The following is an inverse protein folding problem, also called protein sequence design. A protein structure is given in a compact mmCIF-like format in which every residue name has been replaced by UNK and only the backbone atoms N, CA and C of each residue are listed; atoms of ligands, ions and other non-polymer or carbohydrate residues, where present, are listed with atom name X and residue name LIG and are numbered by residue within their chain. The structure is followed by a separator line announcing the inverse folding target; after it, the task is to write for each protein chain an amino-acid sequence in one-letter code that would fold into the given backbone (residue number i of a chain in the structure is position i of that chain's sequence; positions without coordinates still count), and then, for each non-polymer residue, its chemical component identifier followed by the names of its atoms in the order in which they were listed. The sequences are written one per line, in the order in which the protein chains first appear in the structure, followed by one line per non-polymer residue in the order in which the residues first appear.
data_IF_440944582803
#
_entry.id   IF_440944582803
#
_cell.length_a   1.000
_cell.length_b   1.000
_cell.length_c   1.000
_cell.angle_alpha   90.00
_cell.angle_beta   90.00
_cell.angle_gamma   90.00
#
_symmetry.space_group_name_H-M   'P 1'
#
loop_
_entity.id
_entity.type
_entity.pdbx_description
1 polymer ?
#
# COMPACT_ATOMS: atom_id res chain seq x y z
N UNK A 1 23.53 -3.08 65.73
CA UNK A 1 22.89 -2.18 65.25
C UNK A 1 22.89 -1.67 64.06
N UNK A 2 24.00 -0.78 63.41
CA UNK A 2 24.64 -0.65 62.32
C UNK A 2 24.41 -1.71 61.36
N UNK A 3 24.98 -2.95 61.88
CA UNK A 3 24.92 -4.46 60.85
C UNK A 3 23.48 -4.70 60.54
N UNK A 4 22.51 -4.54 61.65
CA UNK A 4 21.37 -5.40 61.42
C UNK A 4 20.62 -4.51 60.78
N UNK A 5 20.60 -3.06 60.60
CA UNK A 5 20.52 -1.91 60.17
C UNK A 5 20.30 -2.07 58.59
N UNK A 6 21.35 -2.65 58.29
CA UNK A 6 21.99 -2.94 56.62
C UNK A 6 20.87 -3.69 56.17
N UNK A 7 21.33 -4.85 56.79
CA UNK A 7 20.79 -6.45 56.68
C UNK A 7 19.30 -6.20 56.26
N UNK A 8 18.81 -5.08 57.25
CA UNK A 8 16.92 -4.97 57.24
C UNK A 8 16.93 -4.29 55.92
N UNK A 9 18.00 -3.27 55.10
CA UNK A 9 17.77 -2.63 54.06
C UNK A 9 18.03 -3.55 52.84
N UNK A 10 18.81 -4.34 52.88
CA UNK A 10 19.43 -5.14 51.74
C UNK A 10 17.98 -6.15 51.45
N UNK A 11 17.18 -6.45 52.35
CA UNK A 11 16.34 -7.39 52.43
C UNK A 11 15.35 -6.81 52.33
N UNK A 12 15.00 -5.82 52.39
CA UNK A 12 13.80 -5.03 51.75
C UNK A 12 13.57 -4.24 50.58
N UNK A 13 15.12 -4.44 49.77
CA UNK A 13 15.13 -4.17 48.37
C UNK A 13 14.92 -5.33 47.46
N UNK A 14 15.53 -6.32 48.45
CA UNK A 14 15.44 -7.84 47.68
C UNK A 14 14.14 -7.95 47.25
N UNK A 15 12.87 -8.26 48.60
CA UNK A 15 11.76 -8.42 48.36
C UNK A 15 10.65 -7.58 47.12
N UNK A 16 11.13 -6.50 47.51
CA UNK A 16 10.37 -5.42 46.41
C UNK A 16 10.62 -6.03 45.03
N UNK A 17 12.08 -6.28 44.79
CA UNK A 17 12.72 -7.01 43.39
C UNK A 17 12.07 -8.03 43.20
N UNK A 18 11.90 -9.35 44.15
CA UNK A 18 11.21 -10.39 44.02
C UNK A 18 9.64 -10.03 43.67
N UNK A 19 8.94 -9.30 43.94
CA UNK A 19 7.54 -8.57 43.85
C UNK A 19 7.37 -8.15 42.23
N UNK A 20 8.16 -7.40 42.04
CA UNK A 20 8.12 -6.55 40.41
C UNK A 20 8.73 -7.39 39.22
N UNK A 21 9.29 -8.81 39.63
CA UNK A 21 10.46 -9.29 38.30
C UNK A 21 9.36 -10.55 38.08
N UNK A 22 8.55 -10.74 38.43
CA UNK A 22 7.21 -11.60 38.02
C UNK A 22 6.15 -11.10 37.01
N UNK A 23 6.48 -10.31 36.07
CA UNK A 23 5.97 -10.01 34.91
C UNK A 23 6.01 -11.33 33.43
N UNK A 24 5.46 -12.06 33.79
CA UNK A 24 4.45 -13.15 32.83
C UNK A 24 4.26 -12.08 31.59
N UNK A 25 5.24 -11.74 30.80
CA UNK A 25 5.09 -10.60 29.74
C UNK A 25 4.53 -11.64 28.12
N UNK A 26 3.45 -12.07 27.73
CA UNK A 26 3.31 -12.57 27.02
C UNK A 26 3.40 -11.68 26.02
N UNK A 27 4.49 -12.09 25.20
CA UNK A 27 4.91 -10.82 23.35
C UNK A 27 3.32 -10.90 22.69
N UNK A 28 3.47 -9.90 22.90
CA UNK A 28 2.67 -9.73 22.12
C UNK A 28 2.73 -9.52 20.72
N UNK A 29 2.56 -10.87 19.83
CA UNK A 29 3.12 -11.02 18.33
C UNK A 29 2.18 -10.22 17.05
N UNK A 30 3.47 -9.18 16.87
CA UNK A 30 3.23 -8.15 15.84
C UNK A 30 1.74 -8.94 15.28
N UNK A 31 0.80 -8.33 14.79
CA UNK A 31 -0.42 -9.23 14.01
C UNK A 31 1.12 -8.74 12.51
N UNK A 32 0.67 -9.81 11.88
CA UNK A 32 1.36 -10.16 10.55
C UNK A 32 1.09 -8.91 9.79
N UNK A 33 1.81 -8.25 9.46
CA UNK A 33 1.90 -7.20 8.65
C UNK A 33 1.54 -7.49 6.94
N UNK A 34 0.22 -7.40 6.21
CA UNK A 34 -0.37 -7.49 5.17
C UNK A 34 -1.38 -8.65 5.46
N UNK A 35 -2.42 -7.55 5.95
CA UNK A 35 -3.92 -8.22 5.37
C UNK A 35 -4.35 -8.12 4.02
N UNK A 36 -3.52 -7.52 3.37
CA UNK A 36 -3.57 -7.61 1.86
C UNK A 36 -3.43 -8.63 0.68
N UNK A 37 -2.50 -9.47 1.40
CA UNK A 37 -2.49 -10.81 0.24
C UNK A 37 -3.33 -11.97 0.50
N UNK A 38 -4.50 -11.97 1.51
CA UNK A 38 -5.64 -12.47 1.55
C UNK A 38 -6.65 -11.98 0.39
N UNK A 39 -6.72 -11.47 -0.39
CA UNK A 39 -7.51 -10.82 -1.57
C UNK A 39 -7.61 -12.30 -2.37
N UNK A 40 -8.58 -13.51 -2.46
CA UNK A 40 -9.08 -14.20 -3.18
C UNK A 40 -9.75 -12.82 -4.35
N UNK A 41 -9.09 -12.22 -5.32
CA UNK A 41 -10.39 -11.62 -6.26
C UNK A 41 -11.03 -12.90 -7.03
N UNK A 42 -12.32 -12.37 -6.61
CA UNK A 42 -13.64 -13.15 -7.06
C UNK A 42 -13.59 -13.11 -8.60
N UNK A 43 -12.96 -14.42 -9.17
CA UNK A 43 -13.41 -15.03 -10.30
C UNK A 43 -14.22 -13.50 -11.71
N UNK A 44 -13.54 -12.45 -12.34
CA UNK A 44 -14.12 -12.66 -13.39
C UNK A 44 -14.78 -13.06 -13.76
N UNK A 45 -16.23 -12.89 -13.82
CA UNK A 45 -17.71 -13.64 -13.98
C UNK A 45 -18.19 -12.41 -15.59
N UNK A 46 -17.29 -12.96 -16.33
CA UNK A 46 -18.37 -12.41 -17.92
C UNK A 46 -19.46 -12.50 -18.45
N UNK A 47 -20.47 -11.45 -17.86
CA UNK A 47 -21.81 -11.52 -18.43
C UNK A 47 -21.89 -11.08 -19.81
N UNK A 48 -23.60 -12.07 -20.11
CA UNK A 48 -24.07 -12.17 -21.59
C UNK A 48 -23.66 -11.43 -22.59
N UNK A 49 -23.91 -9.92 -22.27
CA UNK A 49 -23.79 -9.23 -23.16
C UNK A 49 -22.54 -8.64 -23.16
N UNK A 50 -21.25 -9.18 -22.77
CA UNK A 50 -19.74 -9.23 -23.05
C UNK A 50 -19.73 -9.79 -24.23
N UNK A 51 -20.13 -11.14 -24.36
CA UNK A 51 -19.82 -12.05 -25.30
C UNK A 51 -20.76 -12.65 -26.15
N UNK A 52 -21.63 -12.13 -26.18
CA UNK A 52 -23.28 -12.29 -27.16
C UNK A 52 -22.89 -11.35 -28.40
N UNK A 53 -22.39 -11.65 -29.36
CA UNK A 53 -22.13 -11.55 -30.48
C UNK A 53 -23.73 -10.42 -31.07
N UNK A 54 -24.62 -11.45 -30.62
CA UNK A 54 -26.07 -9.98 -31.09
C UNK A 54 -26.07 -8.81 -30.41
N UNK A 55 -25.10 -8.67 -29.11
CA UNK A 55 -24.91 -7.32 -28.87
C UNK A 55 -23.59 -6.38 -29.31
N UNK A 56 -22.84 -6.93 -30.51
CA UNK A 56 -22.13 -6.16 -31.14
C UNK A 56 -22.56 -5.95 -32.59
N UNK A 57 -22.30 -7.00 -32.89
CA UNK A 57 -23.00 -7.38 -34.45
C UNK A 57 -24.09 -6.42 -35.13
N UNK A 58 -23.93 -5.05 -34.80
CA UNK A 58 -25.09 -3.93 -35.20
C UNK A 58 -24.54 -4.07 -36.87
N UNK A 59 -25.83 -4.78 -37.11
CA UNK A 59 -25.67 -4.85 -38.66
C UNK A 59 -25.58 -3.43 -39.08
N UNK A 60 -24.57 -3.15 -39.71
CA UNK A 60 -24.19 -1.71 -40.70
C UNK A 60 -24.86 -1.10 -41.44
N UNK A 61 -26.15 -1.92 -42.20
CA UNK A 61 -26.85 -1.43 -42.75
C UNK A 61 -27.98 -1.31 -41.98
N UNK A 62 -28.46 -1.59 -40.27
CA UNK A 62 -29.64 -0.89 -39.90
C UNK A 62 -29.25 0.29 -39.06
N UNK A 63 -27.48 0.18 -38.61
CA UNK A 63 -27.48 1.50 -38.03
C UNK A 63 -26.91 2.66 -38.92
N UNK A 64 -28.24 3.28 -39.34
CA UNK A 64 -28.74 4.39 -39.41
C UNK A 64 -28.51 4.49 -37.83
N UNK A 65 -27.56 4.94 -37.46
CA UNK A 65 -27.22 5.86 -36.31
C UNK A 65 -28.09 7.01 -36.50
N UNK A 66 -28.81 7.09 -36.30
CA UNK A 66 -29.78 8.77 -35.87
C UNK A 66 -28.39 9.44 -35.00
N UNK A 67 -27.26 10.10 -36.05
CA UNK A 67 -26.55 10.88 -36.32
C UNK A 67 -27.59 11.96 -36.36
N UNK A 68 -28.30 12.59 -35.24
CA UNK A 68 -28.36 13.76 -34.91
C UNK A 68 -26.74 14.07 -34.86
N UNK A 69 -26.63 14.91 -35.53
CA UNK A 69 -24.89 15.52 -35.94
C UNK A 69 -24.60 15.60 -34.78
N UNK A 70 -24.33 15.27 -33.25
CA UNK A 70 -24.26 16.16 -32.24
C UNK A 70 -22.79 16.98 -32.37
N UNK A 71 -22.92 18.09 -33.29
CA UNK A 71 -21.94 18.85 -33.48
C UNK A 71 -21.67 18.99 -32.34
N UNK A 72 -20.15 18.41 -32.00
CA UNK A 72 -19.38 18.50 -30.97
C UNK A 72 -18.62 19.62 -31.45
N UNK A 73 -18.73 20.52 -30.27
CA UNK A 73 -17.67 21.45 -30.89
C UNK A 73 -16.08 20.91 -31.04
N UNK A 74 -15.35 21.36 -31.85
CA UNK A 74 -14.34 21.38 -32.01
C UNK A 74 -13.36 21.42 -30.78
N UNK A 75 -13.00 20.04 -30.67
CA UNK A 75 -11.84 20.22 -29.09
C UNK A 75 -10.46 21.01 -29.48
N UNK A 76 -11.11 22.30 -28.96
CA UNK A 76 -9.95 23.47 -28.61
C UNK A 76 -8.80 23.28 -27.58
N UNK A 77 -7.74 23.12 -27.88
CA UNK A 77 -6.83 22.57 -26.93
C UNK A 77 -6.33 24.40 -25.71
N UNK A 78 -6.83 23.86 -24.65
CA UNK A 78 -6.32 25.10 -23.97
C UNK A 78 -5.02 25.67 -23.85
N UNK A 79 -4.76 27.09 -23.35
CA UNK A 79 -3.10 27.34 -23.55
C UNK A 79 -2.84 26.85 -22.51
N UNK A 80 -3.11 26.28 -21.30
CA UNK A 80 -1.91 25.67 -20.22
C UNK A 80 -1.45 24.22 -20.99
N UNK A 81 -2.44 23.73 -21.88
CA UNK A 81 -2.15 22.31 -22.29
C UNK A 81 -0.71 22.77 -23.33
N UNK A 82 -0.24 23.52 -23.42
CA UNK A 82 0.75 23.70 -24.85
C UNK A 82 1.69 24.82 -24.21
N UNK A 83 1.30 25.42 -23.20
CA UNK A 83 2.50 26.38 -22.64
C UNK A 83 3.58 26.31 -21.87
N UNK A 84 4.56 25.78 -22.71
CA UNK A 84 5.66 25.69 -22.43
C UNK A 84 6.03 24.83 -20.95
N UNK A 85 6.21 23.31 -21.35
CA UNK A 85 6.82 22.47 -20.32
C UNK A 85 8.15 22.88 -20.54
N UNK A 86 8.62 23.70 -21.71
CA UNK A 86 9.95 24.21 -21.40
C UNK A 86 10.76 24.95 -20.53
N UNK A 87 9.80 25.20 -19.81
CA UNK A 87 10.13 26.65 -18.57
C UNK A 87 10.46 25.34 -17.18
N UNK A 88 9.71 23.91 -17.09
CA UNK A 88 10.71 23.31 -15.67
C UNK A 88 11.49 23.46 -15.83
N UNK A 89 12.31 24.73 -15.29
CA UNK A 89 13.85 24.56 -14.51
C UNK A 89 14.14 22.71 -14.48
N UNK A 90 14.78 22.51 -15.61
CA UNK A 90 15.80 21.48 -15.88
C UNK A 90 16.36 21.35 -14.32
N UNK A 91 15.40 20.13 -14.03
CA UNK A 91 15.49 19.77 -12.48
C UNK A 91 16.82 19.60 -11.99
N UNK A 92 17.48 19.86 -11.37
CA UNK A 92 19.13 20.32 -10.76
C UNK A 92 19.19 19.15 -10.69
N UNK A 93 20.15 18.46 -11.88
CA UNK A 93 20.60 16.62 -11.67
C UNK A 93 20.59 16.36 -10.15
N UNK A 94 19.79 16.31 -9.57
CA UNK A 94 19.22 15.87 -8.42
C UNK A 94 20.46 14.27 -8.41
N UNK A 95 21.67 14.64 -8.09
CA UNK A 95 22.42 13.04 -7.65
C UNK A 95 21.18 12.21 -6.83
N UNK A 96 20.70 11.73 -6.96
CA UNK A 96 20.09 10.47 -6.35
C UNK A 96 21.13 9.43 -5.75
N UNK A 97 20.72 9.31 -4.56
CA UNK A 97 21.98 8.19 -4.25
C UNK A 97 21.34 6.58 -4.97
N UNK A 98 22.55 6.01 -4.95
CA UNK A 98 22.44 4.42 -6.18
C UNK A 98 21.31 4.12 -4.99
N UNK A 99 20.02 3.27 -5.60
CA UNK A 99 19.10 2.23 -4.69
C UNK A 99 19.74 1.51 -3.98
N UNK A 100 20.26 0.84 -3.20
CA UNK A 100 20.29 -0.31 -2.51
C UNK A 100 19.38 -1.29 -2.27
N UNK A 101 19.67 -2.69 -2.44
CA UNK A 101 18.68 -3.26 -1.88
C UNK A 101 18.71 -3.67 0.04
N UNK A 102 17.76 -3.81 0.44
CA UNK A 102 17.64 -3.75 1.66
C UNK A 102 17.50 -5.15 2.30
N UNK A 103 17.79 -5.06 3.34
CA UNK A 103 18.27 -7.02 3.52
C UNK A 103 16.60 -7.58 3.39
N UNK A 104 15.35 -6.91 3.77
CA UNK A 104 14.16 -7.34 3.60
C UNK A 104 13.81 -7.60 2.21
N UNK A 105 14.38 -6.56 0.94
CA UNK A 105 14.27 -6.87 -0.54
C UNK A 105 14.54 -8.27 -0.86
N UNK A 106 15.24 -9.03 -0.44
CA UNK A 106 16.11 -10.23 -0.71
C UNK A 106 16.29 -11.24 0.10
N UNK A 107 15.72 -11.27 1.45
CA UNK A 107 15.68 -12.32 2.54
C UNK A 107 14.17 -13.36 2.30
N UNK A 108 14.55 -14.21 1.34
CA UNK A 108 13.48 -15.13 1.02
C UNK A 108 12.05 -15.81 2.38
N UNK A 109 12.96 -15.34 3.03
CA UNK A 109 12.55 -15.94 4.72
C UNK A 109 11.45 -15.04 4.93
N UNK A 110 11.62 -13.68 4.67
CA UNK A 110 10.15 -12.40 4.60
C UNK A 110 9.15 -12.96 4.01
N UNK A 111 9.43 -13.25 2.93
CA UNK A 111 8.49 -13.25 1.58
C UNK A 111 7.78 -14.79 1.58
N UNK A 112 8.41 -15.70 1.78
CA UNK A 112 7.28 -17.10 2.28
C UNK A 112 6.78 -17.14 3.15
N UNK A 113 5.67 -17.78 3.78
CA UNK A 113 5.29 -17.73 5.18
C UNK A 113 4.01 -19.25 4.33
#
# INVERSE_FOLDING_TARGET
MKTTMKQLTIATILGLLFIVGNVNAKGKKVADVSSHEILTENALALENWMVDENFWNINVSIAKFNTTKEAENAMVLEKWMFTDFEKVDSAKDEIEEPLQMEEWMTDENIWIK
#
